data_IF_495086912886
#
_entry.id   IF_495086912886
#
_cell.length_a   1.000
_cell.length_b   1.000
_cell.length_c   1.000
_cell.angle_alpha   90.00
_cell.angle_beta   90.00
_cell.angle_gamma   90.00
#
_symmetry.space_group_name_H-M   'P 1'
#
loop_
_entity.id
_entity.type
_entity.pdbx_description
1 polymer ?
#
# COMPACT_ATOMS: atom_id res chain seq x y z
N UNK A 1 -14.17 8.95 -1.12
CA UNK A 1 -13.07 9.30 -1.48
C UNK A 1 -12.03 7.91 -0.90
N UNK A 2 -11.09 7.90 -1.55
CA UNK A 2 -10.23 6.89 -1.79
C UNK A 2 -8.89 7.17 -1.55
N UNK A 3 -8.22 7.39 -0.56
CA UNK A 3 -7.05 7.84 -0.30
C UNK A 3 -6.02 6.67 -0.20
N UNK A 4 -4.75 6.86 -1.11
CA UNK A 4 -3.20 6.27 -1.19
C UNK A 4 -2.17 7.24 -0.11
N UNK A 5 -1.66 6.77 0.49
CA UNK A 5 -0.25 7.28 0.58
C UNK A 5 1.18 7.11 1.33
N UNK A 6 2.49 7.28 0.50
CA UNK A 6 3.30 6.47 0.51
C UNK A 6 3.71 6.86 2.13
N UNK A 7 4.42 6.16 3.20
CA UNK A 7 5.01 6.67 4.29
C UNK A 7 6.32 6.47 4.28
N UNK A 8 7.14 7.42 4.29
CA UNK A 8 8.65 6.63 4.92
C UNK A 8 8.93 7.14 6.04
N UNK A 9 9.47 5.32 6.79
CA UNK A 9 10.13 5.58 8.28
C UNK A 9 11.39 6.41 8.05
N UNK A 10 11.27 7.19 9.13
CA UNK A 10 12.94 8.17 9.68
C UNK A 10 13.45 7.42 10.35
N UNK A 11 14.85 7.98 10.52
CA UNK A 11 15.87 7.78 11.14
C UNK A 11 15.52 7.58 12.47
N UNK A 12 14.51 7.95 12.87
CA UNK A 12 14.06 8.70 14.15
C UNK A 12 12.64 7.42 14.80
N UNK A 13 12.56 6.77 13.88
CA UNK A 13 10.96 5.66 13.70
C UNK A 13 10.11 6.38 13.65
N UNK A 14 10.43 7.21 13.85
CA UNK A 14 8.51 7.77 13.06
C UNK A 14 8.72 8.22 11.41
N UNK A 15 7.17 7.80 11.37
CA UNK A 15 6.90 7.86 9.38
C UNK A 15 6.68 9.72 8.99
N UNK A 16 6.95 9.49 7.48
CA UNK A 16 6.43 11.16 6.83
C UNK A 16 5.99 10.64 5.38
N UNK A 17 4.47 11.27 5.35
CA UNK A 17 4.34 11.64 3.46
C UNK A 17 5.63 11.56 3.06
N UNK A 18 5.49 11.06 2.05
CA UNK A 18 7.08 11.03 0.68
C UNK A 18 6.78 12.01 0.19
N UNK A 19 5.64 13.03 -0.12
CA UNK A 19 5.54 14.33 -0.74
C UNK A 19 5.19 15.70 0.47
N UNK A 20 5.75 15.38 1.57
CA UNK A 20 5.97 16.25 3.01
C UNK A 20 7.19 16.77 2.34
N UNK A 21 7.85 18.17 2.53
CA UNK A 21 9.01 18.44 2.81
C UNK A 21 9.94 18.29 3.74
N UNK A 22 10.46 16.97 3.56
CA UNK A 22 11.98 15.81 4.35
C UNK A 22 13.10 16.06 3.65
N UNK A 23 13.61 15.70 4.78
CA UNK A 23 15.28 15.32 4.57
C UNK A 23 15.38 14.45 3.57
N UNK A 24 16.73 14.15 2.58
CA UNK A 24 16.77 13.36 1.38
C UNK A 24 17.07 12.06 2.39
N UNK A 25 15.89 10.97 2.08
CA UNK A 25 16.25 9.01 1.82
C UNK A 25 17.83 9.06 3.01
N UNK A 26 18.30 8.39 3.98
CA UNK A 26 19.20 8.27 3.99
C UNK A 26 20.38 7.33 2.97
N UNK A 27 21.41 7.58 3.09
CA UNK A 27 22.42 6.39 1.86
C UNK A 27 22.11 5.25 1.70
N UNK A 28 21.58 4.37 1.31
CA UNK A 28 21.15 3.06 0.68
C UNK A 28 19.98 3.13 -0.42
N UNK A 29 19.69 1.99 -1.04
CA UNK A 29 18.53 1.35 -2.18
C UNK A 29 17.64 1.12 -1.12
N UNK A 30 17.69 0.58 0.57
CA UNK A 30 16.31 0.53 1.24
C UNK A 30 15.74 1.43 2.10
N UNK A 31 14.15 1.56 1.43
CA UNK A 31 13.31 2.84 1.88
C UNK A 31 12.47 2.05 2.70
N UNK A 32 13.11 1.82 4.38
CA UNK A 32 11.17 1.42 4.80
C UNK A 32 10.69 2.18 4.65
N UNK A 33 9.27 1.70 4.29
CA UNK A 33 8.19 2.43 4.35
C UNK A 33 6.62 2.00 4.49
N UNK A 34 5.63 2.42 4.05
CA UNK A 34 4.16 1.65 4.56
C UNK A 34 3.36 2.66 3.22
N UNK A 35 2.93 1.58 2.83
CA UNK A 35 1.33 2.05 1.98
C UNK A 35 0.37 2.12 2.84
N UNK A 36 -0.31 3.04 2.87
CA UNK A 36 -1.33 3.80 4.03
C UNK A 36 -2.91 3.52 2.74
N UNK A 37 -3.44 3.08 3.40
CA UNK A 37 -5.02 3.11 2.22
C UNK A 37 -5.99 3.88 3.40
N UNK A 38 -6.77 4.51 2.93
CA UNK A 38 -8.05 5.02 4.05
C UNK A 38 -9.34 5.76 3.06
N UNK A 39 -10.12 5.52 3.98
CA UNK A 39 -11.54 6.00 3.52
C UNK A 39 -12.14 6.90 4.77
N UNK A 40 -13.37 7.57 4.78
CA UNK A 40 -14.33 8.35 5.50
C UNK A 40 -14.00 7.32 6.70
N UNK A 41 -14.16 6.07 6.77
CA UNK A 41 -13.95 5.45 8.04
C UNK A 41 -12.73 5.46 8.37
N UNK A 42 -11.68 6.09 8.01
CA UNK A 42 -10.26 6.00 8.23
C UNK A 42 -9.54 5.49 7.62
N UNK A 43 -8.02 5.03 8.49
CA UNK A 43 -7.40 4.61 7.87
C UNK A 43 -7.71 2.62 7.97
N UNK A 44 -7.10 1.99 6.57
CA UNK A 44 -7.29 0.63 6.61
C UNK A 44 -5.59 -0.45 6.70
N UNK A 45 -4.93 0.36 5.86
CA UNK A 45 -3.69 -0.11 6.00
C UNK A 45 -2.77 0.98 6.15
N UNK A 46 -1.86 1.18 7.00
CA UNK A 46 -0.63 2.13 6.88
C UNK A 46 0.66 1.72 7.63
N UNK A 47 1.17 2.96 8.17
CA UNK A 47 2.51 2.76 9.14
C UNK A 47 2.52 1.29 10.47
N UNK A 48 2.00 0.76 10.40
CA UNK A 48 1.52 -0.77 11.08
C UNK A 48 2.09 -1.71 10.70
N UNK A 49 2.37 -1.97 8.68
CA UNK A 49 2.36 -2.80 7.85
C UNK A 49 3.45 -2.16 7.25
N UNK A 50 4.66 -2.12 7.85
CA UNK A 50 6.01 -0.84 7.15
C UNK A 50 6.88 -2.45 6.08
N UNK A 51 7.34 -1.95 5.46
CA UNK A 51 8.28 -2.60 4.64
C UNK A 51 9.42 -1.94 3.82
N UNK A 52 9.96 -2.98 2.84
CA UNK A 52 10.77 -1.93 1.54
C UNK A 52 9.62 -1.72 0.85
N UNK A 53 9.52 -0.01 1.10
CA UNK A 53 8.49 0.61 -0.12
C UNK A 53 8.71 0.42 -1.38
N UNK A 54 9.55 0.70 -2.02
CA UNK A 54 9.90 0.12 -3.41
C UNK A 54 9.19 -1.22 -3.68
N UNK A 55 9.52 -2.05 -3.74
CA UNK A 55 8.96 -3.86 -3.60
C UNK A 55 7.42 -3.51 -3.72
N UNK A 56 7.58 -3.06 -1.95
CA UNK A 56 5.75 -2.94 -1.69
C UNK A 56 5.37 -2.32 -2.78
N UNK A 57 5.73 -1.49 -3.33
CA UNK A 57 4.66 -0.47 -4.31
C UNK A 57 4.58 -1.04 -5.42
N UNK A 58 5.73 -1.97 -6.12
CA UNK A 58 5.51 -3.03 -7.68
C UNK A 58 4.35 -4.32 -7.15
N UNK A 59 4.57 -4.73 -6.08
CA UNK A 59 3.55 -5.43 -5.60
C UNK A 59 2.54 -5.07 -5.98
N UNK A 60 2.21 -4.28 -5.11
CA UNK A 60 0.50 -3.31 -5.03
C UNK A 60 0.02 -3.07 -6.47
N UNK A 61 1.06 -2.20 -6.93
CA UNK A 61 0.37 -2.37 -8.59
C UNK A 61 0.61 -3.79 -9.27
N UNK A 62 1.25 -4.62 -8.97
CA UNK A 62 0.91 -6.05 -10.00
C UNK A 62 -0.45 -6.00 -9.01
N UNK A 63 -0.55 -6.35 -8.00
CA UNK A 63 -1.66 -7.03 -7.48
C UNK A 63 -2.73 -6.31 -8.03
N UNK A 64 -3.38 -4.98 -8.62
CA UNK A 64 -4.11 -4.35 -8.66
C UNK A 64 -4.53 -4.23 -10.11
N UNK A 65 -3.30 -4.58 -10.94
CA UNK A 65 -3.60 -4.94 -12.40
C UNK A 65 -4.18 -6.31 -12.33
N UNK A 66 -3.32 -7.36 -11.44
CA UNK A 66 -4.16 -9.19 -11.23
C UNK A 66 -5.58 -8.85 -11.00
N UNK A 67 -6.05 -7.75 -10.38
CA UNK A 67 -7.52 -7.93 -9.89
C UNK A 67 -8.16 -6.99 -10.48
N UNK A 68 -7.28 -6.12 -11.37
CA UNK A 68 -8.30 -5.56 -12.71
C UNK A 68 -8.79 -6.51 -13.57
N UNK A 69 -7.80 -7.82 -13.93
CA UNK A 69 -7.73 -8.60 -15.15
C UNK A 69 -8.87 -9.79 -14.70
N UNK A 70 -8.50 -10.30 -13.22
CA UNK A 70 -9.29 -11.60 -12.83
C UNK A 70 -9.99 -11.21 -11.82
N UNK A 71 -10.52 -10.35 -11.15
CA UNK A 71 -11.29 -10.12 -10.53
C UNK A 71 -11.03 -10.70 -8.69
N UNK A 72 -9.70 -10.38 -8.87
CA UNK A 72 -9.30 -11.09 -7.28
C UNK A 72 -7.55 -10.81 -7.25
N UNK A 73 -7.19 -10.95 -6.21
CA UNK A 73 -5.55 -11.02 -6.49
C UNK A 73 -5.02 -10.56 -4.34
N UNK A 74 -3.46 -10.99 -4.35
CA UNK A 74 -2.76 -11.39 -3.40
C UNK A 74 -1.85 -10.63 -3.37
N UNK A 75 -1.23 -9.76 -2.39
CA UNK A 75 0.30 -9.59 -2.35
C UNK A 75 0.29 -9.93 -0.59
N UNK A 76 2.07 -9.74 -0.54
CA UNK A 76 2.42 -10.33 1.10
C UNK A 76 3.38 -8.94 1.30
N UNK A 77 3.80 -9.09 2.51
CA UNK A 77 4.34 -7.97 3.14
C UNK A 77 5.25 -8.79 3.89
N UNK A 78 6.67 -9.27 3.25
CA UNK A 78 7.31 -9.69 3.94
C UNK A 78 8.04 -9.40 5.62
N UNK A 79 7.76 -8.27 5.31
CA UNK A 79 8.85 -7.85 6.88
C UNK A 79 7.56 -7.74 8.08
N UNK A 80 6.29 -7.99 7.72
CA UNK A 80 5.29 -7.79 8.37
C UNK A 80 4.25 -9.01 7.62
N UNK A 81 4.10 -10.19 8.67
CA UNK A 81 3.68 -11.32 8.27
C UNK A 81 2.01 -11.35 7.74
N UNK A 82 1.56 -11.05 7.21
CA UNK A 82 0.01 -10.53 6.56
C UNK A 82 0.03 -10.01 4.98
N UNK A 83 -1.14 -10.54 4.69
CA UNK A 83 -1.53 -10.53 2.92
C UNK A 83 -2.45 -9.58 2.90
N UNK A 84 -2.28 -8.85 2.18
CA UNK A 84 -3.51 -7.97 1.12
C UNK A 84 -4.21 -8.92 0.36
N UNK A 85 -5.51 -9.06 0.14
CA UNK A 85 -5.98 -9.60 -0.36
C UNK A 85 -7.05 -8.46 -1.27
N UNK A 86 -7.20 -8.71 -2.77
CA UNK A 86 -8.23 -7.46 -3.54
C UNK A 86 -9.29 -8.61 -4.04
N UNK A 87 -10.65 -8.48 -4.04
CA UNK A 87 -11.57 -9.09 -4.26
C UNK A 87 -12.69 -8.30 -5.12
N UNK A 88 -13.74 -8.88 -5.97
CA UNK A 88 -14.82 -8.49 -6.20
C UNK A 88 -16.13 -8.72 -5.52
N UNK A 89 -16.39 -7.36 -5.08
CA UNK A 89 -17.39 -7.71 -4.55
C UNK A 89 -19.02 -7.14 -5.06
N UNK A 90 -18.76 -7.46 -6.29
CA UNK A 90 -20.21 -7.18 -7.07
C UNK A 90 -20.54 -5.39 -7.05
N UNK A 91 -21.63 -5.16 -7.98
CA UNK A 91 -22.05 -3.49 -8.28
C UNK A 91 -20.59 -2.55 -8.19
N UNK A 92 -19.91 -2.75 -8.75
CA UNK A 92 -18.52 -1.89 -8.73
C UNK A 92 -18.07 -1.70 -7.77
N UNK A 93 -18.14 -2.71 -6.70
CA UNK A 93 -17.35 -2.60 -5.53
C UNK A 93 -15.89 -3.81 -5.39
N UNK A 94 -14.88 -3.43 -4.69
CA UNK A 94 -13.98 -4.37 -4.54
C UNK A 94 -14.22 -4.28 -3.00
N UNK A 95 -13.62 -5.82 -2.46
CA UNK A 95 -13.11 -5.74 -0.92
C UNK A 95 -11.59 -6.00 -0.74
N UNK A 96 -11.34 -5.33 -0.15
CA UNK A 96 -9.62 -5.64 0.37
C UNK A 96 -9.58 -6.13 1.66
N UNK A 97 -9.15 -7.54 2.19
CA UNK A 97 -8.43 -8.00 3.06
C UNK A 97 -6.90 -7.97 3.41
N UNK A 98 -7.22 -7.65 5.16
CA UNK A 98 -5.63 -7.61 5.57
C UNK A 98 -5.46 -9.09 6.45
N UNK A 99 -4.74 -9.68 5.80
CA UNK A 99 -5.31 -11.35 6.32
C UNK A 99 -3.88 -11.78 7.32
N UNK A 100 -3.51 -12.10 8.16
CA UNK A 100 -2.39 -11.96 9.22
C UNK A 100 -1.66 -13.99 8.84
N UNK A 101 -0.67 -13.97 8.48
CA UNK A 101 -0.27 -15.53 8.36
C UNK A 101 -0.41 -16.54 9.19
N UNK A 102 -0.78 -15.85 10.24
CA UNK A 102 -1.02 -16.33 11.48
C UNK A 102 -2.25 -16.75 12.24
N UNK A 103 -2.46 -17.06 13.78
CA UNK A 103 -3.57 -16.57 14.49
C UNK A 103 -3.72 -15.02 14.48
N UNK A 104 -5.05 -14.84 13.81
CA UNK A 104 -5.15 -13.02 13.66
C UNK A 104 -6.50 -13.03 13.50
N UNK A 105 -6.78 -11.91 13.59
CA UNK A 105 -7.77 -11.53 12.81
C UNK A 105 -7.50 -10.62 11.69
N UNK A 106 -8.66 -11.17 10.59
CA UNK A 106 -8.67 -10.33 9.17
C UNK A 106 -9.56 -9.36 9.31
N UNK A 107 -8.82 -8.17 8.68
CA UNK A 107 -9.08 -6.98 8.93
C UNK A 107 -9.81 -6.68 6.99
N UNK A 108 -11.28 -6.78 7.00
CA UNK A 108 -12.03 -6.38 6.07
C UNK A 108 -12.29 -5.05 5.46
N UNK A 109 -12.41 -4.44 4.55
CA UNK A 109 -12.65 -2.85 4.19
C UNK A 109 -13.72 -3.12 2.15
N UNK A 110 -14.63 -2.48 2.07
CA UNK A 110 -15.14 -2.21 1.20
C UNK A 110 -14.94 -1.09 -0.08
N UNK A 111 -14.45 -1.05 -1.18
CA UNK A 111 -13.83 0.33 -1.39
C UNK A 111 -14.85 0.55 -2.79
N UNK A 112 -15.14 1.03 -3.35
CA UNK A 112 -15.69 1.75 -4.75
C UNK A 112 -14.90 1.21 -6.12
N UNK A 113 -14.69 0.55 -6.56
CA UNK A 113 -13.60 -0.60 -7.31
C UNK A 113 -12.96 1.04 -8.46
N UNK A 114 -13.85 1.51 -8.92
CA UNK A 114 -13.41 3.07 -9.55
C UNK A 114 -12.44 3.77 -8.99
N UNK A 115 -13.13 4.43 -7.76
CA UNK A 115 -12.60 5.03 -6.73
C UNK A 115 -11.06 4.79 -6.21
N UNK A 116 -11.22 3.24 -6.37
CA UNK A 116 -9.92 2.81 -5.73
C UNK A 116 -9.00 2.59 -6.62
N UNK A 117 -9.03 2.26 -7.85
CA UNK A 117 -8.17 2.16 -8.98
C UNK A 117 -7.72 3.76 -9.41
N UNK A 118 -8.97 4.46 -9.78
CA UNK A 118 -8.25 6.13 -9.34
C UNK A 118 -7.25 6.38 -8.43
N UNK A 119 -7.42 6.34 -7.08
CA UNK A 119 -6.53 6.76 -6.50
C UNK A 119 -5.11 5.99 -6.84
N UNK A 120 -4.73 4.37 -6.72
CA UNK A 120 -3.90 3.97 -6.90
C UNK A 120 -3.32 4.63 -8.48
N UNK A 121 -3.89 5.14 -9.13
CA UNK A 121 -3.27 5.58 -10.73
C UNK A 121 -2.87 7.30 -10.70
N UNK A 122 -3.63 8.24 -9.37
CA UNK A 122 -2.94 9.18 -9.20
C UNK A 122 -2.21 9.88 -8.75
N UNK A 123 -1.73 8.45 -7.49
CA UNK A 123 -0.86 8.69 -6.40
C UNK A 123 0.75 8.09 -7.36
N UNK A 124 0.43 6.58 -8.01
CA UNK A 124 1.34 5.93 -8.38
C UNK A 124 2.70 5.74 -7.29
N UNK A 125 3.45 4.74 -7.74
CA UNK A 125 4.88 4.92 -7.49
C UNK A 125 5.47 5.93 -6.90
N UNK A 126 5.99 7.05 -6.00
CA UNK A 126 7.10 7.88 -5.95
C UNK A 126 8.22 7.42 -6.32
N UNK A 127 8.79 7.62 -7.67
CA UNK A 127 9.76 7.43 -8.66
C UNK A 127 11.19 7.94 -7.72
N UNK A 128 11.72 7.50 -6.84
CA UNK A 128 13.07 7.53 -6.44
C UNK A 128 14.05 7.85 -7.75
N UNK A 129 14.14 8.20 -8.76
CA UNK A 129 15.31 8.14 -9.67
C UNK A 129 16.66 8.62 -9.87
N UNK A 130 17.08 8.63 -8.30
CA UNK A 130 18.32 9.10 -8.42
C UNK A 130 19.29 8.05 -7.23
N UNK A 131 18.44 6.81 -6.84
CA UNK A 131 19.25 5.77 -6.29
C UNK A 131 20.69 4.88 -7.35
N UNK A 132 21.13 5.60 -8.08
CA UNK A 132 22.04 4.47 -9.32
C UNK A 132 22.98 5.94 -9.50
N UNK A 133 23.70 6.07 -8.72
CA UNK A 133 25.08 6.68 -9.11
C UNK A 133 26.53 6.30 -8.49
#
# INVERSE_FOLDING_TARGET
>A
MVGIETLLKTAKGGFVDVFSPSPPPPDGCYLEGALGIRDHKGKFLGEEYWDDIEPVWWEFIDAVLRFASTGTSTMDFPDMPVSLRLRSHGNGFLRCDVEPWGAGRTHSRKFREGEFIGAVVREGSPRYADCVS
#
